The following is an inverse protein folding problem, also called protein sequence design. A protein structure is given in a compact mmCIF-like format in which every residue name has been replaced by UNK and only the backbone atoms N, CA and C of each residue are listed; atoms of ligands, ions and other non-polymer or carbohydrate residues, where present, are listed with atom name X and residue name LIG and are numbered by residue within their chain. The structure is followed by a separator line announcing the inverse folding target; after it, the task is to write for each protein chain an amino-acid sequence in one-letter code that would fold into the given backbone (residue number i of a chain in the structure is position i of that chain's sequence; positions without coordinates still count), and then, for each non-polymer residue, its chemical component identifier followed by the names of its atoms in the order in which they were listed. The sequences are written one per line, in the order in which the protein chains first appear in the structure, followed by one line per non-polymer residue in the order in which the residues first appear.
data_IF_651522353508
#
_entry.id   IF_651522353508
#
_cell.length_a   1.000
_cell.length_b   1.000
_cell.length_c   1.000
_cell.angle_alpha   90.00
_cell.angle_beta   90.00
_cell.angle_gamma   90.00
#
_symmetry.space_group_name_H-M   'P 1'
#
loop_
_entity.id
_entity.type
_entity.pdbx_description
1 polymer ?
#
# COMPACT_ATOMS: atom_id res chain seq x y z
N UNK A 1 -9.64 8.03 15.36
CA UNK A 1 -8.60 9.08 14.11
C UNK A 1 -8.24 8.09 13.28
N UNK A 2 -7.25 7.44 13.83
CA UNK A 2 -6.25 6.56 13.08
C UNK A 2 -7.05 5.69 12.18
N UNK A 3 -7.52 4.51 13.11
CA UNK A 3 -8.37 3.69 12.48
C UNK A 3 -9.44 3.73 11.91
N UNK A 4 -9.78 5.22 12.09
CA UNK A 4 -10.89 5.96 11.12
C UNK A 4 -10.80 6.20 9.60
N UNK A 5 -9.85 6.67 9.71
CA UNK A 5 -9.39 7.49 8.10
C UNK A 5 -8.64 5.55 7.61
N UNK A 6 -7.93 5.06 8.66
CA UNK A 6 -7.72 3.60 7.46
C UNK A 6 -8.94 2.78 7.14
N UNK A 7 -10.05 2.54 7.78
CA UNK A 7 -11.45 2.04 7.31
C UNK A 7 -12.10 3.02 6.31
N UNK A 8 -12.01 4.17 6.28
CA UNK A 8 -11.80 5.22 4.94
C UNK A 8 -11.17 4.91 3.86
N UNK A 9 -9.57 4.70 3.73
CA UNK A 9 -9.39 4.42 3.12
C UNK A 9 -9.05 3.11 2.29
N UNK A 10 -9.78 1.68 3.10
CA UNK A 10 -10.30 0.71 3.07
C UNK A 10 -11.36 0.68 2.16
N UNK A 11 -12.38 1.33 2.56
CA UNK A 11 -13.27 1.99 1.84
C UNK A 11 -13.12 2.24 0.22
N UNK A 12 -12.62 3.65 0.42
CA UNK A 12 -12.12 4.06 -0.95
C UNK A 12 -11.58 3.36 -2.08
N UNK A 13 -10.55 2.34 -1.63
CA UNK A 13 -10.32 0.95 -2.52
C UNK A 13 -10.96 0.14 -3.02
N UNK A 14 -11.91 0.13 -2.13
CA UNK A 14 -13.13 -0.71 -2.82
C UNK A 14 -14.28 -0.26 -3.51
N UNK A 15 -13.81 1.15 -3.94
CA UNK A 15 -15.07 2.31 -4.47
C UNK A 15 -13.85 2.81 -5.56
N UNK A 16 -12.44 1.96 -5.95
CA UNK A 16 -11.87 2.75 -7.14
C UNK A 16 -11.36 3.99 -6.81
N UNK A 17 -11.27 4.43 -5.78
CA UNK A 17 -11.07 6.17 -5.55
C UNK A 17 -9.47 5.86 -4.85
N UNK A 18 -8.55 5.96 -6.07
CA UNK A 18 -7.02 6.08 -5.59
C UNK A 18 -7.11 7.15 -5.21
N UNK A 19 -7.38 8.28 -4.96
CA UNK A 19 -7.00 9.68 -4.43
C UNK A 19 -7.34 9.77 -3.02
N UNK A 20 -8.67 9.41 -2.60
CA UNK A 20 -9.37 9.48 -1.32
C UNK A 20 -8.59 8.40 -0.28
N UNK A 21 -8.22 6.88 -1.08
CA UNK A 21 -7.86 5.92 -0.08
C UNK A 21 -6.19 6.35 0.02
N UNK A 22 -5.69 6.72 -1.06
CA UNK A 22 -4.30 7.46 -0.71
C UNK A 22 -4.10 8.45 0.68
N UNK A 23 -4.97 9.26 0.31
CA UNK A 23 -4.91 10.35 1.34
C UNK A 23 -5.54 9.81 2.58
N UNK A 24 -6.66 9.09 2.27
CA UNK A 24 -6.38 8.57 4.19
C UNK A 24 -5.87 7.61 4.67
N UNK A 25 -5.16 6.62 3.98
CA UNK A 25 -3.88 5.43 4.15
C UNK A 25 -2.88 7.04 4.74
N UNK A 26 -2.92 7.54 4.14
CA UNK A 26 -1.05 8.22 4.26
C UNK A 26 -1.24 9.10 5.91
N UNK A 27 -2.58 9.35 6.16
CA UNK A 27 -2.55 10.74 7.44
C UNK A 27 -3.32 9.39 8.04
N UNK A 28 -3.66 8.18 7.97
CA UNK A 28 -3.40 7.29 9.03
C UNK A 28 -2.67 6.71 9.52
N UNK A 29 -1.52 6.55 8.45
CA UNK A 29 -0.13 5.64 9.15
C UNK A 29 0.63 6.79 9.90
N UNK A 30 0.34 7.96 9.22
CA UNK A 30 1.29 9.15 10.52
C UNK A 30 0.77 8.94 11.44
N UNK A 31 -0.69 8.88 11.95
CA UNK A 31 -1.18 8.81 13.17
C UNK A 31 -0.60 7.44 13.64
N UNK A 32 -0.90 6.36 13.44
CA UNK A 32 -0.27 5.29 13.54
C UNK A 32 1.53 4.75 14.38
N UNK A 33 2.16 5.93 13.20
CA UNK A 33 3.55 5.87 13.34
C UNK A 33 3.73 7.12 15.00
N UNK A 34 3.08 8.47 14.94
CA UNK A 34 3.04 8.95 16.00
C UNK A 34 2.75 8.25 17.66
N UNK A 35 1.53 7.35 17.62
CA UNK A 35 0.93 6.52 18.46
C UNK A 35 2.15 5.04 18.14
N UNK A 36 3.39 5.40 17.59
CA UNK A 36 4.45 3.83 17.79
C UNK A 36 3.50 2.62 17.57
N UNK A 37 2.58 2.74 17.12
CA UNK A 37 1.69 0.89 16.81
C UNK A 37 2.52 0.99 14.97
N UNK A 38 3.52 0.01 15.35
CA UNK A 38 3.91 -0.50 14.12
C UNK A 38 3.12 -1.56 13.57
N UNK A 39 2.19 -2.10 13.80
CA UNK A 39 0.87 -2.93 13.09
C UNK A 39 -0.06 -2.09 12.35
N UNK A 40 -0.38 -1.25 12.95
CA UNK A 40 -1.39 0.34 12.30
C UNK A 40 -0.53 0.79 11.24
N UNK A 41 0.89 1.01 11.58
CA UNK A 41 1.36 1.44 10.20
C UNK A 41 1.81 0.50 9.18
N UNK A 42 1.99 -0.54 9.50
CA UNK A 42 2.12 -1.19 8.39
C UNK A 42 0.96 -1.33 7.58
N UNK A 43 -0.02 -1.49 8.33
CA UNK A 43 -1.23 -1.76 7.40
C UNK A 43 -1.58 -0.87 6.72
N UNK A 44 -1.69 0.38 7.31
CA UNK A 44 -2.05 1.71 6.37
C UNK A 44 -0.54 1.99 5.46
N UNK A 45 0.30 1.46 5.41
CA UNK A 45 0.98 1.74 4.24
C UNK A 45 1.19 0.52 2.57
N UNK A 46 0.21 -0.40 3.70
CA UNK A 46 -0.10 -1.40 2.77
C UNK A 46 -1.38 -0.70 1.82
N UNK A 47 -2.32 -0.23 2.49
CA UNK A 47 -3.30 0.48 1.98
C UNK A 47 -2.83 1.70 1.09
N UNK A 48 -1.66 2.37 1.09
CA UNK A 48 -1.56 3.61 0.43
C UNK A 48 -0.40 2.90 -0.64
N UNK A 49 -0.01 1.69 -0.61
CA UNK A 49 0.70 1.29 -2.20
C UNK A 49 -0.10 0.72 -2.92
N UNK A 50 -1.45 0.12 -2.17
CA UNK A 50 -2.14 -0.36 -2.93
C UNK A 50 -2.95 0.87 -3.97
N UNK A 51 -3.07 1.81 -3.17
CA UNK A 51 -4.25 2.89 -3.48
C UNK A 51 -3.27 3.69 -5.09
N UNK A 52 -1.64 3.67 -5.33
CA UNK A 52 -0.91 4.13 -6.23
C UNK A 52 -0.89 2.95 -7.51
N UNK A 53 -1.51 2.26 -7.04
CA UNK A 53 -2.28 1.18 -8.45
C UNK A 53 -3.32 1.57 -9.06
N UNK A 54 -4.16 1.97 -8.24
CA UNK A 54 -5.57 2.61 -8.59
C UNK A 54 -5.39 3.65 -9.32
N UNK A 55 -4.13 4.91 -9.12
CA UNK A 55 -3.71 5.76 -9.40
C UNK A 55 -2.67 5.87 -10.65
N UNK A 56 -2.67 4.41 -11.60
CA UNK A 56 -1.41 4.25 -12.43
C UNK A 56 -0.23 4.53 -12.18
N UNK A 57 0.19 4.41 -10.59
CA UNK A 57 1.61 4.79 -10.59
C UNK A 57 1.54 3.26 -9.56
N UNK A 58 1.92 2.46 -10.17
CA UNK A 58 2.18 0.91 -9.38
C UNK A 58 3.95 1.15 -8.91
N UNK A 59 4.48 1.65 -9.65
CA UNK A 59 6.17 1.93 -9.58
C UNK A 59 6.13 2.70 -8.27
N UNK A 60 5.83 3.57 -7.80
CA UNK A 60 5.58 4.34 -6.64
C UNK A 60 5.43 3.11 -5.33
N UNK A 61 3.78 2.60 -5.73
CA UNK A 61 3.57 1.59 -4.95
C UNK A 61 4.92 0.85 -4.48
N UNK A 62 5.31 0.20 -5.30
CA UNK A 62 6.24 -0.88 -5.34
C UNK A 62 7.34 -0.22 -4.23
N UNK A 63 7.37 0.93 -4.71
CA UNK A 63 8.76 1.58 -3.94
C UNK A 63 8.82 1.97 -2.72
N UNK A 64 7.56 2.63 -2.41
CA UNK A 64 6.64 2.77 -1.16
C UNK A 64 7.27 1.26 -0.05
N UNK A 65 6.15 0.32 -0.86
CA UNK A 65 6.68 -0.90 0.06
C UNK A 65 7.98 -1.53 0.31
N UNK A 66 8.96 -1.10 -0.74
CA UNK A 66 10.15 -1.99 -0.66
C UNK A 66 11.10 -1.33 0.11
N UNK A 67 10.72 0.30 0.33
CA UNK A 67 11.52 0.99 1.46
C UNK A 67 11.23 0.92 2.95
N UNK A 68 10.31 0.38 3.04
CA UNK A 68 9.37 0.16 4.69
C UNK A 68 10.31 -1.66 4.77
N UNK A 69 9.86 -2.34 3.60
CA UNK A 69 10.44 -3.74 3.58
C UNK A 69 11.83 -3.61 4.22
N UNK A 70 12.89 -2.74 3.44
CA UNK A 70 14.30 -2.55 4.35
C UNK A 70 14.37 -2.07 5.56
N UNK A 71 13.84 -1.48 6.29
CA UNK A 71 13.44 -0.80 7.55
C UNK A 71 12.57 -1.97 8.37
N UNK A 72 11.90 -2.86 7.95
CA UNK A 72 11.52 -3.97 8.83
C UNK A 72 12.27 -5.00 8.78
N UNK A 73 13.20 -5.20 7.65
CA UNK A 73 14.25 -6.01 7.81
C UNK A 73 15.53 -5.85 8.98
N UNK A 74 16.14 -4.30 8.82
CA UNK A 74 17.24 -3.59 9.76
C UNK A 74 17.02 -3.91 11.24
N UNK A 75 15.21 -3.57 11.40
CA UNK A 75 14.79 -3.61 12.80
C UNK A 75 14.45 -4.80 13.30
N UNK A 76 14.65 -5.90 12.23
CA UNK A 76 14.34 -7.44 13.13
C UNK A 76 12.37 -7.16 13.07
N UNK A 77 11.89 -6.52 12.96
CA UNK A 77 10.80 -6.39 12.55
C UNK A 77 10.20 -7.83 11.66
N UNK A 78 9.87 -8.91 12.22
CA UNK A 78 9.35 -9.85 11.56
C UNK A 78 7.79 -9.58 10.64
N UNK A 79 6.68 -9.22 11.87
CA UNK A 79 5.58 -8.46 11.20
C UNK A 79 5.32 -7.44 10.50
N UNK A 80 6.08 -6.68 10.54
CA UNK A 80 6.26 -5.17 8.98
C UNK A 80 6.62 -6.55 7.57
N UNK A 81 7.87 -6.91 8.29
CA UNK A 81 8.26 -7.65 6.95
C UNK A 81 7.43 -8.58 5.99
N UNK A 82 6.46 -9.15 6.95
CA UNK A 82 5.30 -9.54 6.25
C UNK A 82 4.53 -9.28 5.48
N UNK A 83 4.01 -8.16 6.35
CA UNK A 83 3.09 -7.17 5.34
C UNK A 83 3.24 -6.22 4.69
N UNK A 84 4.71 -5.99 4.43
CA UNK A 84 5.65 -5.31 3.07
C UNK A 84 5.99 -6.37 1.91
N UNK A 85 6.21 -7.48 2.54
CA UNK A 85 5.87 -8.50 1.32
C UNK A 85 4.85 -9.03 0.92
N UNK A 86 3.44 -8.80 1.41
CA UNK A 86 1.95 -8.70 1.19
C UNK A 86 1.72 -7.83 0.08
N UNK A 87 1.96 -6.69 0.70
CA UNK A 87 2.21 -5.22 -0.21
C UNK A 87 2.94 -5.46 -1.76
N UNK A 88 4.13 -5.93 -1.31
CA UNK A 88 4.80 -6.02 -3.06
C UNK A 88 4.53 -7.17 -3.83
N UNK A 89 3.38 -8.00 -3.39
CA UNK A 89 2.96 -9.10 -3.69
C UNK A 89 1.76 -8.57 -4.75
N UNK A 90 0.99 -7.84 -3.77
CA UNK A 90 -0.36 -6.86 -4.17
C UNK A 90 -0.12 -6.14 -5.15
N UNK A 91 0.38 -5.44 -5.34
CA UNK A 91 1.23 -4.17 -6.40
C UNK A 91 2.04 -4.67 -7.38
N UNK A 92 2.64 -5.91 -7.59
CA UNK A 92 3.16 -6.29 -8.28
C UNK A 92 1.93 -7.37 -9.02
N UNK A 93 1.36 -8.03 -9.12
CA UNK A 93 0.10 -8.83 -9.12
C UNK A 93 -0.79 -7.70 -10.76
N UNK A 94 -1.03 -6.71 -9.72
CA UNK A 94 -1.83 -6.07 -10.71
C UNK A 94 -1.10 -5.38 -11.85
N UNK A 95 0.40 -5.21 -11.63
CA UNK A 95 0.92 -4.46 -13.32
C UNK A 95 1.11 -5.66 -13.95
N UNK A 96 1.39 -6.70 -13.48
CA UNK A 96 1.61 -8.14 -14.37
C UNK A 96 0.27 -8.10 -15.15
N UNK A 97 -0.88 -8.35 -14.90
CA UNK A 97 -2.26 -8.08 -14.94
C UNK A 97 -2.18 -7.05 -16.20
N UNK A 98 -1.80 -5.80 -15.77
CA UNK A 98 -1.67 -4.71 -17.31
C UNK A 98 -1.19 -4.75 -18.20
N UNK A 99 0.38 -5.15 -17.64
CA UNK A 99 1.12 -5.38 -18.77
C UNK A 99 0.65 -6.84 -19.86
N UNK A 100 0.01 -7.69 -19.45
CA UNK A 100 -0.75 -8.78 -20.36
C UNK A 100 -1.77 -8.23 -21.05
N UNK A 101 -2.92 -7.36 -20.32
CA UNK A 101 -4.05 -6.81 -21.13
C UNK A 101 -3.53 -5.54 -21.95
N UNK A 102 -2.37 -5.29 -21.72
CA UNK A 102 -1.50 -4.44 -22.76
C UNK A 102 -1.43 -5.00 -24.32
N UNK A 103 -0.55 -6.17 -24.10
CA UNK A 103 -0.01 -6.89 -24.72
C UNK A 103 -0.98 -7.85 -25.66
N UNK A 104 -1.91 -8.40 -24.91
CA UNK A 104 -3.48 -8.63 -25.44
C UNK A 104 -4.20 -7.71 -26.76
N UNK A 105 -4.25 -6.17 -26.27
CA UNK A 105 -4.75 -5.05 -27.19
C UNK A 105 -3.89 -4.73 -28.37
N UNK A 106 -2.84 -4.78 -28.16
CA UNK A 106 -1.64 -4.59 -29.19
C UNK A 106 -1.37 -5.73 -30.52
N UNK A 107 -1.39 -6.91 -29.81
CA UNK A 107 -1.80 -7.95 -31.18
C UNK A 107 -2.45 -8.90 -31.78
#
# INVERSE_FOLDING_TARGET
EAAVLYSVAEGALYDDDGEEAFKSATESLKLFQQAKDSKGAAEALRLAANAQVLKEDAAEGLRMAKEELAKCQESGDKRGEAMMLLAVAEVAADRLGDEEREGALTA
#
